data_IF_109092373282
#
_entry.id   IF_109092373282
#
_cell.length_a   1.000
_cell.length_b   1.000
_cell.length_c   1.000
_cell.angle_alpha   90.00
_cell.angle_beta   90.00
_cell.angle_gamma   90.00
#
_symmetry.space_group_name_H-M   'P 1'
#
loop_
_entity.id
_entity.type
_entity.pdbx_description
1 polymer ?
#
# COMPACT_ATOMS: atom_id res chain seq x y z
N UNK A 1 -3.41 39.34 17.81
CA UNK A 1 -1.61 38.77 17.98
C UNK A 1 -1.76 37.24 18.92
N UNK A 2 -2.66 37.03 20.00
CA UNK A 2 -3.03 35.61 20.53
C UNK A 2 -4.06 35.07 20.39
N UNK A 3 -4.58 35.12 19.21
CA UNK A 3 -5.35 34.24 18.55
C UNK A 3 -4.47 33.55 17.73
N UNK A 4 -3.49 34.33 16.88
CA UNK A 4 -2.12 33.68 16.17
C UNK A 4 -1.35 32.46 17.21
N UNK A 5 -1.14 32.96 18.28
CA UNK A 5 -0.39 32.02 19.06
C UNK A 5 -0.94 30.96 19.84
N UNK A 6 -2.21 30.94 19.94
CA UNK A 6 -3.15 29.76 19.99
C UNK A 6 -3.33 29.09 18.52
N UNK A 7 -3.63 29.50 17.45
CA UNK A 7 -3.10 28.96 15.91
C UNK A 7 -2.20 27.77 15.82
N UNK A 8 -0.83 28.60 16.56
CA UNK A 8 0.47 28.03 16.29
C UNK A 8 0.46 27.30 17.57
N UNK A 9 -0.22 25.93 17.80
CA UNK A 9 0.00 24.78 18.77
C UNK A 9 1.67 24.59 19.67
N UNK A 10 1.82 25.66 20.11
CA UNK A 10 3.61 25.66 21.40
C UNK A 10 3.67 24.86 22.17
N UNK A 11 2.36 24.03 22.58
CA UNK A 11 2.77 23.27 23.55
C UNK A 11 3.10 21.87 23.39
N UNK A 12 3.76 21.69 21.98
CA UNK A 12 4.87 20.90 21.79
C UNK A 12 5.89 21.37 20.12
N UNK A 13 6.61 22.39 20.46
CA UNK A 13 7.53 22.86 20.09
C UNK A 13 8.44 21.99 19.31
N UNK A 14 9.37 21.10 20.67
CA UNK A 14 10.08 20.00 19.72
C UNK A 14 9.75 19.10 18.62
N UNK A 15 8.41 18.97 18.87
CA UNK A 15 7.95 17.84 17.80
C UNK A 15 7.59 18.66 16.34
N UNK A 16 7.39 20.09 16.31
CA UNK A 16 6.72 20.72 15.36
C UNK A 16 8.55 21.17 14.65
N UNK A 17 9.49 21.35 15.33
CA UNK A 17 11.04 21.47 15.07
C UNK A 17 11.31 20.08 14.37
N UNK A 18 11.18 19.08 15.11
CA UNK A 18 11.70 17.85 14.46
C UNK A 18 10.81 17.49 13.15
N UNK A 19 9.47 17.74 13.06
CA UNK A 19 8.92 17.04 11.70
C UNK A 19 9.33 18.35 10.97
N UNK A 20 9.64 19.81 10.86
CA UNK A 20 9.84 20.72 10.07
C UNK A 20 11.09 20.48 9.81
N UNK A 21 12.20 19.82 10.22
CA UNK A 21 13.46 19.54 10.08
C UNK A 21 13.44 18.35 9.42
N UNK A 22 12.67 17.64 9.55
CA UNK A 22 12.79 16.41 8.40
C UNK A 22 12.02 16.70 7.39
N UNK A 23 11.08 17.14 7.06
CA UNK A 23 10.41 17.84 6.05
C UNK A 23 11.45 18.56 4.92
N UNK A 24 11.61 19.85 5.44
CA UNK A 24 12.98 20.44 4.60
C UNK A 24 14.22 19.61 4.16
N UNK A 25 14.86 18.86 5.35
CA UNK A 25 15.76 17.37 4.83
C UNK A 25 15.21 17.06 3.66
N UNK A 26 14.28 16.42 3.43
CA UNK A 26 13.22 15.46 2.37
C UNK A 26 13.56 16.76 1.53
N UNK A 27 12.61 17.75 1.61
CA UNK A 27 12.88 18.48 0.34
C UNK A 27 13.77 19.22 -0.27
N UNK A 28 15.05 18.99 0.72
CA UNK A 28 16.28 19.67 0.11
C UNK A 28 16.75 18.49 -0.91
N UNK A 29 16.57 17.40 -0.26
CA UNK A 29 16.99 16.26 -1.02
C UNK A 29 16.65 15.91 -2.39
N UNK A 30 15.07 15.81 -2.38
CA UNK A 30 14.05 16.01 -3.52
C UNK A 30 14.40 17.20 -4.73
N UNK A 31 14.55 18.17 -4.30
CA UNK A 31 14.96 19.37 -5.19
C UNK A 31 16.49 19.62 -5.44
N UNK A 32 17.35 18.93 -4.90
CA UNK A 32 19.21 18.50 -5.23
C UNK A 32 18.60 17.40 -6.01
N UNK A 33 17.79 16.59 -6.41
CA UNK A 33 17.87 15.59 -7.00
C UNK A 33 16.85 15.75 -8.33
N UNK A 34 16.10 17.09 -8.35
CA UNK A 34 15.26 17.70 -9.32
C UNK A 34 16.04 18.71 -9.97
N UNK A 35 16.92 19.32 -9.21
CA UNK A 35 17.74 20.65 -9.57
C UNK A 35 18.94 20.55 -10.96
N UNK A 36 19.15 18.81 -10.04
CA UNK A 36 20.45 18.02 -10.84
C UNK A 36 19.94 17.26 -12.29
N UNK A 37 18.43 16.92 -12.43
CA UNK A 37 17.97 16.34 -13.51
C UNK A 37 17.79 17.27 -14.47
N UNK A 38 16.93 18.02 -14.03
CA UNK A 38 16.23 19.24 -14.92
C UNK A 38 17.20 20.52 -15.36
N UNK A 39 18.86 20.59 -14.60
CA UNK A 39 19.64 21.60 -14.73
C UNK A 39 19.94 21.61 -16.50
N UNK A 40 19.51 22.10 -17.56
CA UNK A 40 20.15 22.38 -18.88
C UNK A 40 21.14 22.89 -18.50
N UNK A 41 22.60 21.95 -18.49
CA UNK A 41 24.32 22.31 -18.81
C UNK A 41 24.12 23.17 -20.43
N UNK A 42 23.13 23.96 -20.95
CA UNK A 42 22.84 24.91 -21.69
C UNK A 42 24.52 25.71 -22.09
N UNK A 43 24.97 25.35 -23.06
CA UNK A 43 25.78 26.11 -23.87
C UNK A 43 27.29 26.94 -23.88
N UNK A 44 27.95 25.93 -23.06
CA UNK A 44 29.41 26.16 -23.68
C UNK A 44 29.98 24.61 -23.63
N UNK A 45 30.15 24.58 -25.36
CA UNK A 45 30.63 24.00 -25.73
C UNK A 45 32.06 24.13 -26.68
N UNK A 46 32.90 23.83 -26.79
CA UNK A 46 33.91 22.78 -27.57
C UNK A 46 34.88 22.24 -27.05
N UNK A 47 34.75 20.92 -27.21
CA UNK A 47 36.50 19.89 -27.40
C UNK A 47 35.96 18.70 -26.25
N UNK A 48 35.48 17.73 -25.92
CA UNK A 48 36.18 16.41 -24.88
C UNK A 48 35.11 16.10 -24.19
N UNK A 49 33.75 16.23 -24.55
CA UNK A 49 32.59 14.70 -23.90
C UNK A 49 32.61 15.09 -22.57
N UNK A 50 31.21 14.97 -22.64
CA UNK A 50 30.93 14.74 -21.19
C UNK A 50 31.30 13.46 -20.36
N UNK A 51 32.03 13.93 -19.55
CA UNK A 51 32.54 12.56 -18.83
C UNK A 51 31.45 12.20 -17.99
N UNK A 52 31.12 11.06 -17.84
CA UNK A 52 30.37 10.65 -16.69
C UNK A 52 30.70 10.58 -15.80
N UNK A 53 30.23 10.60 -14.81
CA UNK A 53 30.46 10.83 -13.43
C UNK A 53 31.69 9.94 -12.66
N UNK A 54 31.42 8.44 -13.49
CA UNK A 54 32.49 7.42 -13.54
C UNK A 54 32.79 6.95 -14.93
N UNK A 55 33.96 7.23 -15.38
CA UNK A 55 34.18 6.59 -16.83
C UNK A 55 33.58 4.82 -16.53
N UNK A 56 33.11 4.86 -17.61
CA UNK A 56 32.72 3.66 -17.81
C UNK A 56 33.78 2.26 -18.04
N UNK A 57 33.92 1.39 -17.14
CA UNK A 57 35.18 0.69 -16.97
C UNK A 57 34.63 -0.60 -17.15
N UNK A 58 33.54 -1.46 -17.50
CA UNK A 58 33.39 -3.11 -17.32
C UNK A 58 32.87 -2.98 -19.13
N UNK A 59 33.10 -3.96 -19.34
CA UNK A 59 32.96 -4.14 -20.84
C UNK A 59 31.75 -5.39 -21.08
N UNK A 60 31.26 -5.34 -22.47
CA UNK A 60 30.06 -5.27 -22.72
C UNK A 60 30.26 -7.59 -22.17
N UNK A 61 31.24 -7.77 -22.61
CA UNK A 61 31.41 -9.11 -22.29
C UNK A 61 31.09 -9.69 -20.78
N UNK A 62 31.54 -8.80 -19.67
CA UNK A 62 31.49 -9.31 -18.07
C UNK A 62 29.99 -8.66 -17.67
N UNK A 63 29.76 -7.43 -18.12
CA UNK A 63 28.12 -7.18 -18.22
C UNK A 63 27.05 -7.99 -18.63
N UNK A 64 27.36 -8.63 -19.98
CA UNK A 64 26.85 -9.43 -20.56
C UNK A 64 26.34 -11.13 -20.18
N UNK A 65 27.36 -11.38 -19.51
CA UNK A 65 27.28 -12.25 -18.60
C UNK A 65 26.76 -12.35 -17.45
N UNK A 66 26.84 -11.31 -16.52
CA UNK A 66 25.91 -10.81 -15.55
C UNK A 66 24.25 -11.15 -15.56
N UNK A 67 24.40 -9.84 -16.75
CA UNK A 67 22.31 -9.93 -17.43
C UNK A 67 22.25 -11.01 -17.81
N UNK A 68 22.90 -11.95 -18.53
CA UNK A 68 22.63 -12.97 -19.08
C UNK A 68 21.98 -14.03 -17.80
N UNK A 69 23.05 -14.39 -16.79
CA UNK A 69 23.01 -14.73 -15.65
C UNK A 69 21.49 -14.39 -14.96
N UNK A 70 21.49 -13.56 -14.84
CA UNK A 70 20.18 -13.18 -14.15
C UNK A 70 19.25 -13.05 -14.73
N UNK A 71 18.79 -13.02 -16.10
CA UNK A 71 18.04 -13.27 -16.75
C UNK A 71 17.87 -14.40 -17.58
N UNK A 72 18.31 -15.67 -17.04
CA UNK A 72 18.11 -17.38 -16.83
C UNK A 72 17.73 -17.90 -16.10
N UNK A 73 18.15 -16.81 -14.41
CA UNK A 73 17.27 -17.28 -13.31
C UNK A 73 15.98 -16.63 -13.08
N UNK A 74 15.76 -15.55 -13.68
CA UNK A 74 14.45 -14.79 -13.84
C UNK A 74 13.68 -15.61 -14.49
N UNK A 75 13.92 -16.29 -15.79
CA UNK A 75 13.22 -16.84 -16.92
C UNK A 75 12.76 -18.56 -16.33
N UNK A 76 13.76 -19.03 -15.46
CA UNK A 76 13.58 -19.77 -14.91
C UNK A 76 12.82 -20.05 -13.95
N UNK A 77 12.63 -19.24 -13.12
CA UNK A 77 11.67 -18.83 -12.30
C UNK A 77 10.80 -18.93 -12.66
N UNK A 78 10.22 -17.53 -13.71
CA UNK A 78 8.92 -17.50 -14.32
C UNK A 78 8.65 -18.85 -14.85
N UNK A 79 9.20 -19.44 -15.69
CA UNK A 79 8.43 -20.78 -15.92
C UNK A 79 8.28 -21.59 -15.11
N UNK A 80 8.91 -21.81 -13.97
CA UNK A 80 8.08 -22.63 -12.74
C UNK A 80 7.23 -21.65 -12.59
N UNK A 81 6.61 -20.74 -12.43
CA UNK A 81 5.64 -19.84 -11.71
C UNK A 81 4.09 -19.79 -12.64
N UNK A 82 4.48 -19.97 -14.11
CA UNK A 82 3.65 -20.38 -15.12
C UNK A 82 2.66 -21.62 -14.76
N UNK A 83 4.13 -22.76 -15.36
CA UNK A 83 3.42 -24.15 -14.33
C UNK A 83 3.11 -24.44 -13.13
N UNK A 84 2.86 -23.74 -11.73
CA UNK A 84 2.49 -23.34 -10.97
C UNK A 84 1.03 -22.94 -11.02
N UNK A 85 0.89 -21.64 -12.19
CA UNK A 85 -0.36 -21.28 -12.29
C UNK A 85 -1.38 -21.48 -13.09
N UNK A 86 -0.90 -22.04 -14.20
CA UNK A 86 -1.63 -23.34 -14.64
C UNK A 86 -1.93 -24.96 -14.81
N UNK A 87 -1.10 -25.25 -13.83
CA UNK A 87 -0.59 -26.22 -12.87
C UNK A 87 -1.75 -26.72 -12.00
N UNK A 88 -3.54 -27.08 -12.99
CA UNK A 88 -4.40 -27.57 -12.26
C UNK A 88 -4.59 -28.00 -10.78
N UNK A 89 -6.06 -27.51 -10.53
CA UNK A 89 -6.35 -27.71 -9.07
C UNK A 89 -6.48 -29.67 -8.44
N UNK A 90 -5.86 -30.01 -9.02
CA UNK A 90 -4.89 -31.28 -8.94
C UNK A 90 -3.75 -32.11 -8.22
N UNK A 91 -3.14 -30.65 -8.30
CA UNK A 91 -1.48 -30.70 -7.89
C UNK A 91 -1.05 -29.91 -6.18
N UNK A 92 -2.39 -29.38 -6.11
CA UNK A 92 -1.96 -28.76 -4.89
C UNK A 92 -2.03 -30.06 -3.81
N UNK A 93 -2.78 -30.84 -3.89
CA UNK A 93 -3.44 -32.13 -2.94
C UNK A 93 -2.12 -32.65 -2.63
N UNK A 94 -1.30 -32.94 -2.97
CA UNK A 94 0.04 -34.13 -3.15
C UNK A 94 1.12 -33.22 -2.00
N UNK A 95 0.91 -31.99 -2.00
CA UNK A 95 2.52 -31.16 -1.23
C UNK A 95 2.18 -31.19 -0.07
N UNK A 96 1.00 -31.05 0.66
CA UNK A 96 0.69 -30.42 2.27
C UNK A 96 0.64 -29.02 2.30
N UNK A 97 0.88 -28.06 1.51
CA UNK A 97 0.72 -26.78 2.31
C UNK A 97 -0.88 -26.45 1.50
N UNK A 98 -1.25 -25.38 2.98
CA UNK A 98 -2.94 -25.36 2.61
C UNK A 98 -2.54 -24.02 1.55
N UNK A 99 -3.60 -23.58 0.80
CA UNK A 99 -3.24 -22.28 -0.29
C UNK A 99 -3.20 -21.29 0.72
N UNK A 100 -3.13 -20.82 1.67
CA UNK A 100 -3.58 -19.89 2.36
C UNK A 100 -2.10 -19.54 3.06
N UNK A 101 -1.05 -20.91 2.70
CA UNK A 101 0.10 -20.44 3.38
C UNK A 101 1.40 -20.14 2.12
N UNK A 102 1.25 -20.35 0.77
CA UNK A 102 1.74 -20.21 -0.53
C UNK A 102 1.89 -18.88 -0.69
N UNK A 103 0.40 -17.86 0.13
CA UNK A 103 0.10 -16.97 -0.46
C UNK A 103 0.70 -15.93 0.25
N UNK A 104 0.93 -16.18 1.50
CA UNK A 104 1.57 -15.32 2.79
C UNK A 104 3.05 -15.07 2.85
N UNK A 105 3.79 -15.74 1.97
CA UNK A 105 5.10 -15.43 1.90
C UNK A 105 5.80 -15.27 0.66
N UNK A 106 6.19 -14.15 0.06
CA UNK A 106 7.17 -13.98 -0.88
C UNK A 106 6.94 -12.35 -1.14
N UNK A 107 6.15 -11.51 -1.15
CA UNK A 107 5.45 -10.21 -0.95
C UNK A 107 7.08 -9.09 -1.16
N UNK A 108 7.37 -9.16 0.49
CA UNK A 108 8.07 -8.42 0.73
C UNK A 108 9.59 -8.82 0.37
N UNK A 109 9.74 -10.09 0.15
CA UNK A 109 10.92 -10.68 -0.73
C UNK A 109 10.75 -10.33 -2.44
N UNK A 110 9.68 -10.49 -2.79
CA UNK A 110 9.48 -9.44 -4.38
C UNK A 110 9.69 -8.33 -4.34
N UNK A 111 9.58 -7.34 -3.54
CA UNK A 111 9.92 -6.18 -3.25
C UNK A 111 11.21 -5.65 -3.52
N UNK A 112 12.00 -6.69 -1.92
CA UNK A 112 13.53 -6.95 -2.43
C UNK A 112 13.69 -6.61 -3.98
N UNK A 113 13.60 -7.82 -3.93
CA UNK A 113 13.93 -8.62 -5.86
C UNK A 113 13.99 -7.41 -7.06
N UNK A 114 12.75 -6.71 -7.11
CA UNK A 114 12.39 -5.75 -7.78
C UNK A 114 13.28 -4.58 -7.33
N UNK A 115 13.38 -4.18 -6.32
CA UNK A 115 14.78 -2.85 -6.02
C UNK A 115 16.37 -3.34 -6.36
N UNK A 116 16.28 -4.65 -5.77
CA UNK A 116 17.69 -4.86 -6.01
C UNK A 116 17.90 -5.04 -7.58
N UNK A 117 17.08 -5.59 -8.53
CA UNK A 117 17.16 -5.27 -10.04
C UNK A 117 17.05 -4.52 -10.92
N UNK A 118 16.24 -3.00 -10.10
CA UNK A 118 16.34 -1.96 -10.29
C UNK A 118 17.72 -1.46 -9.97
N UNK A 119 18.03 -1.35 -9.05
CA UNK A 119 19.54 -1.22 -8.81
C UNK A 119 20.92 -1.69 -9.65
N UNK A 120 20.86 -2.96 -9.51
CA UNK A 120 22.08 -3.64 -10.58
C UNK A 120 21.53 -2.95 -12.49
N UNK A 121 20.06 -2.95 -12.82
CA UNK A 121 20.33 -2.06 -13.91
C UNK A 121 20.62 -0.89 -13.92
N UNK A 122 20.43 -0.17 -13.06
CA UNK A 122 20.79 1.46 -13.20
C UNK A 122 22.30 1.12 -12.74
N UNK A 123 22.89 0.65 -11.89
CA UNK A 123 24.76 0.53 -11.86
C UNK A 123 25.13 0.08 -13.20
N UNK A 124 25.07 -1.28 -13.55
CA UNK A 124 25.57 -1.61 -15.13
C UNK A 124 25.08 -0.51 -16.32
N UNK A 125 23.72 0.06 -16.38
CA UNK A 125 23.69 0.88 -17.23
C UNK A 125 25.10 2.45 -16.78
N UNK A 126 25.11 2.58 -15.71
CA UNK A 126 25.98 3.65 -15.60
C UNK A 126 27.46 3.22 -15.74
N UNK A 127 28.14 1.86 -15.78
CA UNK A 127 29.14 1.59 -15.60
C UNK A 127 29.93 0.87 -16.89
N UNK A 128 28.90 0.37 -17.70
CA UNK A 128 28.89 -0.26 -18.85
C UNK A 128 29.60 0.49 -20.11
N UNK A 129 30.81 0.10 -20.84
CA UNK A 129 31.28 0.40 -21.71
C UNK A 129 30.55 0.04 -23.17
N UNK A 130 29.99 1.37 -24.00
CA UNK A 130 28.86 0.53 -25.44
C UNK A 130 29.40 1.26 -26.71
N UNK A 131 30.57 0.67 -27.07
CA UNK A 131 31.62 0.76 -28.33
C UNK A 131 30.72 0.06 -29.13
N UNK A 132 29.75 0.86 -30.06
CA UNK A 132 29.25 0.78 -31.03
C UNK A 132 27.69 0.30 -31.00
N UNK A 133 27.10 0.41 -32.61
CA UNK A 133 25.68 -0.03 -32.36
C UNK A 133 24.99 -0.65 -32.21
N UNK A 134 25.81 -2.52 -32.63
CA UNK A 134 25.72 -3.48 -31.96
C UNK A 134 25.77 -3.93 -30.87
N UNK A 135 26.84 -3.56 -29.99
CA UNK A 135 26.83 -3.77 -28.94
C UNK A 135 25.70 -3.09 -27.66
N UNK A 136 25.30 -1.58 -28.39
CA UNK A 136 24.18 -0.93 -27.44
C UNK A 136 23.07 -1.39 -27.52
N UNK A 137 22.76 -2.28 -28.67
CA UNK A 137 21.72 -3.16 -28.96
C UNK A 137 21.38 -4.18 -27.98
N UNK A 138 22.82 -5.23 -28.06
CA UNK A 138 22.78 -6.57 -27.08
C UNK A 138 22.61 -5.90 -25.53
N UNK A 139 23.26 -4.92 -25.12
CA UNK A 139 22.81 -4.81 -23.85
C UNK A 139 21.74 -3.94 -23.29
N UNK A 140 20.65 -3.37 -24.85
CA UNK A 140 19.43 -2.68 -24.21
C UNK A 140 18.69 -3.76 -24.00
N UNK A 141 18.80 -4.73 -25.29
CA UNK A 141 17.94 -5.82 -25.54
C UNK A 141 17.90 -6.91 -23.79
N UNK A 142 19.41 -7.40 -23.40
CA UNK A 142 19.09 -8.09 -22.17
C UNK A 142 18.30 -6.86 -20.79
N UNK A 143 18.74 -5.66 -20.73
CA UNK A 143 17.85 -4.59 -19.87
C UNK A 143 16.67 -4.94 -20.07
N UNK A 144 16.07 -5.24 -21.42
CA UNK A 144 14.74 -4.75 -21.56
C UNK A 144 14.08 -6.33 -21.28
N UNK A 145 14.52 -7.31 -21.59
CA UNK A 145 14.57 -8.43 -20.86
C UNK A 145 14.09 -8.74 -19.93
N UNK A 146 15.40 -8.45 -18.80
CA UNK A 146 15.42 -8.52 -17.46
C UNK A 146 14.34 -7.48 -16.44
N UNK A 147 13.65 -6.06 -17.39
CA UNK A 147 12.33 -5.71 -16.89
C UNK A 147 11.63 -6.12 -17.19
N UNK A 148 11.35 -6.74 -18.48
CA UNK A 148 9.85 -7.67 -18.75
C UNK A 148 9.93 -9.15 -17.77
N UNK A 149 11.45 -9.61 -17.75
CA UNK A 149 10.78 -10.65 -16.70
C UNK A 149 10.50 -10.14 -14.91
N UNK A 150 10.94 -9.51 -14.74
CA UNK A 150 10.12 -8.37 -13.65
C UNK A 150 8.88 -8.24 -13.60
N UNK A 151 8.70 -7.69 -14.57
CA UNK A 151 6.93 -7.35 -15.18
C UNK A 151 5.95 -8.75 -15.14
N UNK A 152 6.51 -9.68 -15.64
CA UNK A 152 6.04 -10.68 -15.47
C UNK A 152 5.91 -11.17 -13.61
N UNK A 153 6.48 -11.22 -12.95
CA UNK A 153 6.88 -11.81 -12.04
C UNK A 153 5.71 -10.88 -10.80
N UNK A 154 5.71 -9.10 -11.13
CA UNK A 154 4.61 -8.25 -10.67
C UNK A 154 3.39 -8.84 -10.88
N UNK A 155 3.34 -8.91 -12.28
CA UNK A 155 1.78 -9.47 -12.70
C UNK A 155 1.45 -10.56 -12.27
N UNK A 156 2.16 -11.80 -11.80
CA UNK A 156 1.96 -12.76 -11.15
C UNK A 156 1.73 -12.61 -9.58
N UNK A 157 2.16 -11.73 -8.57
CA UNK A 157 2.23 -11.24 -7.44
C UNK A 157 0.95 -10.85 -6.95
N UNK A 158 0.27 -9.93 -8.44
CA UNK A 158 -1.14 -9.31 -7.89
C UNK A 158 -2.03 -10.06 -8.63
N UNK A 159 -2.14 -10.95 -9.30
CA UNK A 159 -2.67 -12.30 -9.74
C UNK A 159 -3.19 -13.33 -8.34
N UNK A 160 -2.47 -13.59 -7.37
CA UNK A 160 -2.24 -14.16 -6.20
C UNK A 160 -2.96 -13.57 -5.45
N UNK A 161 -2.48 -12.41 -5.28
CA UNK A 161 -3.23 -10.98 -4.44
C UNK A 161 -4.82 -10.79 -4.02
N UNK A 162 -4.85 -10.58 -5.72
CA UNK A 162 -6.62 -10.68 -6.25
C UNK A 162 -7.31 -11.93 -5.97
N UNK A 163 -6.80 -13.43 -6.00
CA UNK A 163 -6.85 -14.53 -5.78
C UNK A 163 -7.30 -14.89 -4.14
N UNK A 164 -6.83 -14.50 -3.60
CA UNK A 164 -6.55 -14.14 -2.08
C UNK A 164 -7.53 -13.25 -1.37
N UNK A 165 -7.88 -12.48 -2.06
CA UNK A 165 -9.02 -11.69 -1.54
C UNK A 165 -10.57 -12.08 -1.81
N UNK A 166 -10.62 -12.64 -3.30
CA UNK A 166 -11.56 -13.36 -3.63
C UNK A 166 -12.41 -14.29 -2.43
N UNK A 167 -10.96 -14.44 -1.69
CA UNK A 167 -11.28 -15.86 -0.30
C UNK A 167 -11.54 -15.21 0.65
N UNK A 168 -10.84 -14.26 0.96
CA UNK A 168 -10.57 -13.97 2.53
C UNK A 168 -11.43 -12.34 2.63
N UNK A 169 -11.74 -11.40 1.70
CA UNK A 169 -11.94 -10.36 1.55
C UNK A 169 -10.52 -9.25 1.38
N UNK A 170 -11.10 -8.10 1.38
CA UNK A 170 -10.13 -6.97 1.17
C UNK A 170 -9.69 -6.06 2.61
N UNK A 171 -8.64 -5.91 3.01
CA UNK A 171 -7.95 -5.67 4.12
C UNK A 171 -7.15 -4.43 3.91
N UNK A 172 -6.66 -3.25 4.57
CA UNK A 172 -5.85 -2.57 4.61
C UNK A 172 -4.14 -2.90 3.83
N UNK A 173 -3.62 -3.51 4.54
CA UNK A 173 -2.48 -4.32 4.00
C UNK A 173 -2.30 -4.96 2.80
N UNK A 174 -3.66 -5.72 2.39
CA UNK A 174 -3.66 -5.93 0.91
C UNK A 174 -3.73 -4.90 -0.24
N UNK A 175 -4.45 -3.58 0.26
CA UNK A 175 -4.82 -2.47 -0.78
C UNK A 175 -3.72 -2.03 -0.56
N UNK A 176 -2.64 -1.87 0.82
CA UNK A 176 -1.60 -0.87 0.12
C UNK A 176 -0.39 -2.05 -0.71
N UNK A 177 -0.68 -2.99 -0.06
CA UNK A 177 0.52 -3.64 -1.20
C UNK A 177 -0.04 -3.87 -2.80
N UNK A 178 -1.47 -4.14 -3.05
CA UNK A 178 -1.80 -3.89 -4.62
C UNK A 178 -1.09 -2.23 -5.00
N UNK A 179 -1.42 -1.25 -4.68
CA UNK A 179 -1.09 -0.16 -5.14
C UNK A 179 0.65 0.06 -5.09
N UNK A 180 1.11 -0.47 -4.20
CA UNK A 180 2.55 -0.46 -4.34
C UNK A 180 3.27 -1.56 -5.04
N UNK A 181 2.34 -2.59 -5.69
CA UNK A 181 3.04 -3.43 -6.56
C UNK A 181 2.65 -2.42 -8.11
N UNK A 182 1.78 -1.85 -8.01
CA UNK A 182 1.70 -1.28 -9.68
C UNK A 182 2.36 -0.20 -9.73
N UNK A 183 2.94 0.40 -8.76
CA UNK A 183 4.03 1.48 -8.60
C UNK A 183 5.36 1.31 -8.96
N UNK A 184 5.37 0.07 -8.19
CA UNK A 184 7.00 -0.56 -8.58
C UNK A 184 7.22 -1.46 -9.73
N UNK A 185 5.99 -1.51 -10.27
CA UNK A 185 5.91 -2.05 -11.82
C UNK A 185 6.07 -0.82 -12.57
N UNK A 186 5.29 0.44 -12.41
CA UNK A 186 5.62 1.58 -13.15
C UNK A 186 6.82 2.15 -13.37
N UNK A 187 7.89 1.97 -11.83
CA UNK A 187 8.67 2.60 -11.89
C UNK A 187 9.88 2.25 -12.83
N UNK A 188 9.97 1.23 -13.64
CA UNK A 188 10.42 0.36 -14.76
C UNK A 188 10.16 1.15 -15.79
N UNK A 189 9.08 1.68 -15.70
CA UNK A 189 8.69 2.31 -17.47
C UNK A 189 9.74 3.61 -17.91
N UNK A 190 9.95 4.92 -16.27
CA UNK A 190 11.17 5.76 -16.57
C UNK A 190 12.48 5.43 -17.16
N UNK A 191 12.44 4.02 -16.23
CA UNK A 191 14.16 3.69 -16.56
C UNK A 191 14.05 3.30 -18.04
N UNK A 192 13.27 2.21 -18.66
CA UNK A 192 13.11 1.98 -19.87
C UNK A 192 13.25 2.98 -21.10
N UNK A 193 12.66 4.03 -20.54
CA UNK A 193 12.34 5.00 -22.12
C UNK A 193 14.19 5.78 -21.55
N UNK A 194 14.34 6.51 -20.00
CA UNK A 194 15.57 6.80 -19.78
C UNK A 194 16.68 6.00 -21.03
N UNK A 195 16.72 4.42 -20.92
CA UNK A 195 17.72 3.72 -21.60
C UNK A 195 17.61 3.86 -22.98
N UNK A 196 16.30 3.75 -23.32
CA UNK A 196 16.15 3.47 -25.20
C UNK A 196 16.50 4.87 -25.84
N UNK A 197 16.38 6.42 -24.78
CA UNK A 197 16.47 7.76 -24.99
C UNK A 197 18.41 7.67 -24.91
N UNK A 198 18.71 6.87 -24.32
CA UNK A 198 20.49 6.91 -24.03
C UNK A 198 20.66 8.01 -23.08
N UNK A 199 19.51 8.52 -22.38
CA UNK A 199 20.08 9.52 -21.09
C UNK A 199 19.53 8.54 -20.15
N UNK A 200 20.12 7.83 -19.12
CA UNK A 200 19.84 7.43 -17.72
C UNK A 200 19.43 8.87 -16.81
N UNK A 201 19.53 9.87 -17.20
CA UNK A 201 19.21 11.08 -16.23
C UNK A 201 18.34 11.46 -16.54
N UNK A 202 16.74 10.60 -16.86
CA UNK A 202 15.90 10.84 -17.17
C UNK A 202 15.22 10.66 -16.48
N UNK A 203 15.69 9.18 -15.60
CA UNK A 203 15.21 8.50 -14.55
C UNK A 203 14.98 9.02 -13.30
N UNK A 204 15.66 9.64 -12.81
CA UNK A 204 15.53 10.28 -11.32
C UNK A 204 14.65 11.63 -11.39
N UNK A 205 13.65 12.00 -12.49
CA UNK A 205 12.79 12.72 -12.36
C UNK A 205 11.47 11.97 -12.72
N UNK A 206 11.54 10.62 -13.06
CA UNK A 206 10.79 9.94 -13.54
C UNK A 206 9.99 8.73 -12.13
N UNK A 207 11.48 8.67 -11.58
CA UNK A 207 11.32 7.88 -10.29
C UNK A 207 10.89 8.61 -9.07
N UNK A 208 10.66 10.22 -9.37
CA UNK A 208 10.13 11.08 -8.54
C UNK A 208 8.76 11.27 -8.76
N UNK A 209 8.47 11.42 -9.56
CA UNK A 209 7.06 11.16 -9.81
C UNK A 209 6.11 10.00 -9.86
N UNK A 210 7.22 8.92 -10.00
CA UNK A 210 6.83 7.81 -9.54
C UNK A 210 6.67 7.53 -7.99
N UNK A 211 6.85 8.57 -7.10
CA UNK A 211 6.76 8.27 -5.71
C UNK A 211 5.65 9.48 -5.21
N UNK A 212 5.97 10.12 -5.95
CA UNK A 212 4.59 11.28 -6.03
C UNK A 212 3.13 10.73 -6.15
N UNK A 213 3.19 9.84 -7.21
CA UNK A 213 2.34 9.16 -8.12
C UNK A 213 1.83 8.03 -6.83
N UNK A 214 2.88 7.30 -6.58
CA UNK A 214 2.54 6.55 -5.08
C UNK A 214 1.41 7.11 -3.62
N UNK A 215 2.48 8.07 -3.47
CA UNK A 215 1.82 8.97 -2.21
C UNK A 215 0.20 9.45 -2.53
N UNK A 216 0.25 10.33 -4.07
CA UNK A 216 -0.84 11.17 -4.52
C UNK A 216 -1.94 9.43 -4.23
N UNK A 217 -1.63 8.46 -4.49
CA UNK A 217 -2.66 7.47 -5.26
C UNK A 217 -2.93 6.93 -3.31
N UNK A 218 -2.33 6.84 -2.46
CA UNK A 218 -2.79 6.32 -1.09
C UNK A 218 -3.83 7.73 -0.65
N UNK A 219 -3.77 8.83 -0.84
CA UNK A 219 -4.02 10.05 -0.19
C UNK A 219 -5.27 9.86 -1.17
N UNK A 220 -5.64 10.11 -2.64
CA UNK A 220 -6.53 10.39 -3.04
C UNK A 220 -8.03 9.19 -2.80
N UNK A 221 -7.05 7.60 -3.32
CA UNK A 221 -8.51 6.53 -2.56
C UNK A 221 -8.27 6.57 -1.57
N UNK A 222 -9.29 7.20 -0.80
CA UNK A 222 -10.03 6.91 0.45
C UNK A 222 -9.66 5.25 0.53
N UNK A 223 -8.79 4.93 1.33
CA UNK A 223 -8.51 3.46 1.29
C UNK A 223 -9.72 2.43 1.89
N UNK A 224 -10.02 3.21 3.26
CA UNK A 224 -10.60 2.45 4.40
C UNK A 224 -12.43 2.30 3.23
N UNK A 225 -12.59 3.49 3.31
CA UNK A 225 -14.11 3.18 2.69
C UNK A 225 -14.06 2.62 1.20
N UNK A 226 -13.06 2.49 0.45
CA UNK A 226 -12.72 1.60 -0.93
C UNK A 226 -13.03 -0.09 -0.20
N UNK A 227 -11.95 -0.25 0.61
CA UNK A 227 -12.37 -1.63 1.53
C UNK A 227 -13.71 -1.32 1.96
N UNK A 228 -14.62 -0.80 2.50
CA UNK A 228 -15.58 -1.00 2.95
C UNK A 228 -17.32 -1.33 1.59
N UNK A 229 -16.77 -0.22 0.60
CA UNK A 229 -17.69 -0.71 -0.48
C UNK A 229 -17.33 -2.29 -0.94
N UNK A 230 -16.07 -2.65 -1.39
CA UNK A 230 -15.60 -3.94 -1.90
C UNK A 230 -15.87 -4.69 -1.54
N UNK A 231 -15.86 -4.89 -0.33
CA UNK A 231 -16.26 -5.81 0.90
C UNK A 231 -18.16 -5.90 0.94
N UNK A 232 -18.69 -4.82 1.13
CA UNK A 232 -20.02 -4.61 0.87
C UNK A 232 -20.96 -5.07 -0.57
N UNK A 233 -19.81 -4.55 -2.10
CA UNK A 233 -20.30 -5.84 -2.83
C UNK A 233 -20.06 -6.62 -3.07
N UNK A 234 -19.25 -7.59 -2.12
CA UNK A 234 -19.36 -9.01 -2.32
C UNK A 234 -19.98 -9.61 -1.36
N UNK A 235 -20.57 -8.86 -0.17
CA UNK A 235 -21.53 -9.48 0.10
C UNK A 235 -23.08 -9.18 -0.39
N UNK A 236 -23.09 -8.49 -0.89
CA UNK A 236 -24.43 -8.21 -1.92
C UNK A 236 -24.40 -9.40 -2.98
N UNK A 237 -23.53 -9.98 -3.23
CA UNK A 237 -23.25 -11.48 -4.26
C UNK A 237 -23.64 -12.43 -3.44
N UNK A 238 -22.85 -12.96 -2.50
CA UNK A 238 -22.39 -14.11 -1.70
C UNK A 238 -23.64 -14.27 -0.47
N UNK A 239 -24.44 -13.26 -0.25
CA UNK A 239 -24.54 -13.23 1.30
C UNK A 239 -23.65 -13.64 2.18
N UNK A 240 -22.37 -13.39 2.04
CA UNK A 240 -21.62 -14.13 3.48
C UNK A 240 -20.62 -12.73 3.63
N UNK A 241 -20.71 -12.62 4.59
CA UNK A 241 -19.94 -11.07 5.40
C UNK A 241 -19.02 -11.75 6.23
N UNK A 242 -17.30 -11.87 5.54
CA UNK A 242 -16.32 -12.31 5.42
C UNK A 242 -15.46 -11.89 6.93
N UNK A 243 -15.54 -10.66 7.52
CA UNK A 243 -14.98 -9.90 7.92
C UNK A 243 -15.44 -8.86 9.17
N UNK A 244 -15.39 -9.41 10.65
CA UNK A 244 -15.84 -7.99 11.17
C UNK A 244 -14.51 -7.06 11.07
N UNK A 245 -13.51 -7.09 10.99
CA UNK A 245 -12.53 -6.29 10.31
C UNK A 245 -12.96 -4.75 10.23
N UNK A 246 -14.24 -5.14 9.25
CA UNK A 246 -14.62 -3.59 8.79
C UNK A 246 -15.11 -2.52 9.84
N UNK A 247 -15.44 -3.37 11.39
CA UNK A 247 -15.79 -2.27 12.05
C UNK A 247 -14.58 -1.95 13.01
N UNK A 248 -13.14 -2.08 12.27
CA UNK A 248 -11.78 -1.17 12.51
C UNK A 248 -11.24 -0.60 11.60
N UNK A 249 -12.06 -0.50 10.27
CA UNK A 249 -11.77 0.71 9.43
C UNK A 249 -12.02 2.54 9.99
N UNK A 250 -11.32 3.37 9.37
CA UNK A 250 -11.52 4.90 9.91
C UNK A 250 -12.81 5.47 9.40
N UNK A 251 -13.25 6.23 10.22
CA UNK A 251 -14.42 7.09 10.31
C UNK A 251 -14.91 7.40 8.34
N UNK A 252 -13.99 7.07 7.54
CA UNK A 252 -14.66 7.37 6.40
C UNK A 252 -15.44 5.85 6.21
N UNK A 253 -15.56 5.07 6.27
CA UNK A 253 -15.88 3.84 6.16
C UNK A 253 -17.09 3.49 6.17
N UNK A 254 -17.61 4.50 7.98
CA UNK A 254 -19.06 4.56 8.03
C UNK A 254 -20.40 4.57 7.32
N UNK A 255 -20.12 5.82 6.08
CA UNK A 255 -21.46 5.84 5.52
C UNK A 255 -21.73 4.37 4.52
N UNK A 256 -20.66 4.00 4.58
CA UNK A 256 -20.63 2.34 3.33
C UNK A 256 -21.55 1.71 4.33
N UNK A 257 -20.96 1.39 5.39
CA UNK A 257 -21.80 0.40 6.28
C UNK A 257 -22.73 0.34 6.84
N UNK A 258 -23.76 1.76 6.51
CA UNK A 258 -25.11 1.89 7.39
C UNK A 258 -25.93 1.16 6.55
N UNK A 259 -25.39 1.36 5.23
CA UNK A 259 -27.14 0.30 4.65
C UNK A 259 -27.29 -1.18 4.80
N UNK A 260 -25.66 -1.75 5.58
CA UNK A 260 -25.99 -2.98 6.22
C UNK A 260 -26.84 -2.94 7.31
N UNK A 261 -27.09 -2.19 7.85
CA UNK A 261 -27.67 -1.82 9.06
C UNK A 261 -29.66 -2.02 8.95
N UNK A 262 -29.42 -1.08 7.71
CA UNK A 262 -30.84 -0.85 7.14
C UNK A 262 -31.76 -1.73 6.62
N UNK A 263 -30.39 -2.86 6.46
CA UNK A 263 -31.50 -4.34 5.72
C UNK A 263 -32.14 -4.71 6.83
N UNK A 264 -33.11 -5.44 6.75
CA UNK A 264 -33.53 -6.67 7.26
C UNK A 264 -32.94 -7.99 7.52
N UNK A 265 -31.66 -7.90 6.97
CA UNK A 265 -30.66 -8.96 6.53
C UNK A 265 -29.87 -9.40 8.19
N UNK A 266 -30.39 -10.79 8.52
CA UNK A 266 -30.24 -11.15 9.70
C UNK A 266 -28.11 -11.00 10.46
N UNK A 267 -27.58 -11.38 8.94
CA UNK A 267 -25.89 -11.29 9.53
C UNK A 267 -25.65 -10.43 9.48
N UNK A 268 -25.34 -9.80 8.84
CA UNK A 268 -24.88 -8.32 8.68
C UNK A 268 -25.41 -7.74 10.13
N UNK A 269 -26.59 -7.55 10.06
CA UNK A 269 -26.82 -6.41 11.78
C UNK A 269 -26.50 -7.31 12.79
N UNK A 270 -26.20 -8.67 12.88
CA UNK A 270 -26.07 -8.81 14.44
C UNK A 270 -24.51 -9.27 14.22
N UNK A 271 -23.70 -9.24 13.09
CA UNK A 271 -22.43 -9.61 13.24
C UNK A 271 -21.86 -7.87 13.41
N UNK A 272 -22.11 -6.78 12.46
CA UNK A 272 -21.51 -5.21 12.75
C UNK A 272 -22.16 -4.56 13.50
N UNK A 273 -23.37 -4.83 13.87
CA UNK A 273 -24.44 -3.75 14.76
C UNK A 273 -24.18 -3.58 16.22
N UNK A 274 -23.36 -4.39 16.76
CA UNK A 274 -22.43 -4.11 18.19
C UNK A 274 -21.70 -3.55 18.04
N UNK A 275 -20.81 -4.05 17.21
CA UNK A 275 -19.13 -3.39 17.37
C UNK A 275 -19.32 -1.71 16.73
N UNK A 276 -20.46 -1.69 15.49
CA UNK A 276 -20.51 -0.18 15.21
C UNK A 276 -21.56 0.81 16.60
N UNK A 277 -22.28 0.24 16.97
CA UNK A 277 -23.03 1.19 18.32
C UNK A 277 -22.07 1.52 19.32
N UNK A 278 -20.95 0.32 19.63
CA UNK A 278 -19.79 0.51 20.67
C UNK A 278 -19.00 2.06 20.27
N UNK A 279 -18.89 1.19 18.93
CA UNK A 279 -18.09 2.61 17.78
C UNK A 279 -18.14 4.32 18.43
N UNK A 280 -20.05 3.90 17.43
CA UNK A 280 -20.44 5.23 18.24
C UNK A 280 -20.49 5.66 19.41
N UNK A 281 -20.61 4.99 20.43
CA UNK A 281 -20.31 5.74 21.47
C UNK A 281 -18.84 6.11 21.91
N UNK A 282 -18.39 5.51 21.68
CA UNK A 282 -16.62 5.71 21.86
C UNK A 282 -16.48 6.94 21.38
N UNK A 283 -16.49 7.17 19.79
CA UNK A 283 -16.34 8.42 18.85
C UNK A 283 -17.17 9.52 19.93
N UNK A 284 -18.73 9.71 20.28
CA UNK A 284 -19.20 10.41 21.24
C UNK A 284 -18.64 10.77 22.40
N UNK A 285 -17.70 10.09 22.96
CA UNK A 285 -17.32 10.82 24.47
C UNK A 285 -15.61 11.44 23.71
N UNK A 286 -14.96 10.58 22.89
CA UNK A 286 -13.56 10.68 22.06
C UNK A 286 -13.85 12.38 21.88
N UNK A 287 -14.99 12.66 21.46
CA UNK A 287 -14.89 14.02 20.91
C UNK A 287 -15.03 15.56 21.53
N UNK A 288 -16.15 14.91 22.58
CA UNK A 288 -16.49 15.74 23.72
C UNK A 288 -15.01 16.32 24.25
N UNK A 289 -14.18 15.85 24.34
CA UNK A 289 -12.77 16.00 24.49
C UNK A 289 -11.85 16.53 23.43
N UNK A 290 -11.96 16.38 22.32
CA UNK A 290 -11.06 16.61 21.42
C UNK A 290 -10.76 18.19 20.87
N UNK A 291 -9.55 18.32 21.17
CA UNK A 291 -9.24 19.44 20.71
C UNK A 291 -9.66 20.26 19.16
N UNK A 292 -9.33 21.68 19.06
CA UNK A 292 -9.87 21.52 17.24
C UNK A 292 -8.89 20.91 16.14
N UNK A 293 -7.73 21.04 16.96
CA UNK A 293 -6.56 19.89 16.03
C UNK A 293 -6.95 18.90 15.53
N UNK A 294 -7.62 18.25 16.21
CA UNK A 294 -8.20 15.97 16.35
C UNK A 294 -9.31 16.50 15.17
N UNK A 295 -9.31 17.59 14.45
CA UNK A 295 -11.17 17.98 13.80
C UNK A 295 -10.91 17.37 12.58
N UNK A 296 -11.20 16.42 11.71
CA UNK A 296 -11.41 16.39 10.81
C UNK A 296 -12.86 15.97 10.37
N UNK A 297 -13.09 16.40 8.83
CA UNK A 297 -14.16 16.63 7.82
C UNK A 297 -14.99 15.00 8.06
N UNK A 298 -14.00 13.85 7.58
CA UNK A 298 -14.25 12.49 8.05
C UNK A 298 -15.59 11.93 9.32
N UNK A 299 -14.74 12.67 10.46
CA UNK A 299 -15.10 12.45 11.84
C UNK A 299 -16.66 13.37 12.17
N UNK A 300 -16.61 14.74 11.56
CA UNK A 300 -18.02 14.73 11.59
C UNK A 300 -18.87 14.60 10.56
N UNK A 301 -18.60 14.10 9.52
CA UNK A 301 -19.70 13.03 8.34
C UNK A 301 -20.26 12.06 9.66
N UNK A 302 -19.19 11.02 9.95
CA UNK A 302 -19.75 10.31 10.53
C UNK A 302 -20.76 10.36 12.18
N UNK A 303 -20.26 11.37 12.68
CA UNK A 303 -21.02 12.27 14.02
C UNK A 303 -22.64 12.23 13.39
N UNK A 304 -22.62 13.04 12.35
CA UNK A 304 -24.01 13.62 11.42
C UNK A 304 -24.70 12.00 11.22
N UNK A 305 -24.60 11.51 10.59
CA UNK A 305 -24.62 9.80 10.31
C UNK A 305 -25.45 9.15 11.25
N UNK A 306 -24.35 9.15 12.67
CA UNK A 306 -24.76 8.69 13.93
C UNK A 306 -26.05 8.98 14.59
N UNK A 307 -25.52 10.81 14.98
CA UNK A 307 -26.72 11.11 15.37
C UNK A 307 -28.01 10.88 14.65
N UNK A 308 -28.44 10.66 13.31
CA UNK A 308 -29.30 11.08 12.58
C UNK A 308 -30.22 9.37 12.30
N UNK A 309 -29.23 8.73 12.93
CA UNK A 309 -29.79 7.12 12.46
C UNK A 309 -30.63 6.51 13.57
N UNK A 310 -31.64 6.19 13.67
CA UNK A 310 -32.78 4.91 14.52
C UNK A 310 -32.47 3.87 14.89
N UNK A 311 -31.27 3.78 14.34
CA UNK A 311 -31.17 1.89 14.07
C UNK A 311 -30.41 1.92 15.05
N UNK A 312 -29.70 2.76 15.98
CA UNK A 312 -28.99 3.03 17.49
C UNK A 312 -29.86 2.41 18.29
N UNK A 313 -31.43 3.12 18.25
CA UNK A 313 -32.21 2.56 18.86
C UNK A 313 -32.56 1.21 19.24
N UNK A 314 -32.37 0.24 18.46
CA UNK A 314 -32.72 -1.36 18.19
C UNK A 314 -31.33 -2.28 18.81
N UNK A 315 -30.48 -1.48 19.28
CA UNK A 315 -28.89 -1.95 19.90
C UNK A 315 -28.98 -0.61 21.02
N UNK A 316 -29.38 -0.60 22.58
CA UNK A 316 -29.01 -0.01 23.56
C UNK A 316 -27.82 0.24 23.94
N UNK A 317 -26.83 0.94 23.77
CA UNK A 317 -25.75 0.85 24.70
C UNK A 317 -26.23 1.46 26.30
N UNK A 318 -25.52 0.63 27.40
CA UNK A 318 -26.34 0.61 28.61
C UNK A 318 -24.79 1.55 28.89
N UNK A 319 -25.09 2.84 29.93
CA UNK A 319 -24.07 2.98 30.53
C UNK A 319 -23.73 2.80 32.18
N UNK A 320 -22.93 1.83 32.34
CA UNK A 320 -22.70 1.83 34.04
C UNK A 320 -21.86 2.92 34.75
N UNK A 321 -22.88 3.58 35.48
CA UNK A 321 -22.18 3.80 36.44
C UNK A 321 -21.46 3.17 38.07
N UNK A 322 -20.50 2.95 38.26
CA UNK A 322 -19.93 2.33 38.91
C UNK A 322 -19.45 1.06 38.38
N UNK A 323 -18.04 0.18 38.29
CA UNK A 323 -16.99 -0.65 37.86
C UNK A 323 -17.80 -2.01 37.43
N UNK A 324 -17.81 -2.72 36.13
CA UNK A 324 -16.38 -1.97 35.26
C UNK A 324 -16.88 -1.01 34.00
N UNK A 325 -16.20 -0.01 34.46
CA UNK A 325 -16.27 1.60 33.85
C UNK A 325 -16.26 1.11 32.27
N UNK A 326 -16.91 1.51 31.59
CA UNK A 326 -17.10 1.03 29.71
C UNK A 326 -18.92 0.99 29.59
N UNK A 327 -19.23 1.85 28.38
CA UNK A 327 -19.71 1.02 27.46
C UNK A 327 -20.23 -0.28 27.41
N UNK A 328 -21.45 -0.64 27.28
CA UNK A 328 -21.38 -2.33 26.81
C UNK A 328 -22.85 -2.43 26.26
N UNK A 329 -23.27 -3.49 25.67
CA UNK A 329 -23.90 -3.87 24.49
C UNK A 329 -24.42 -5.59 24.84
N UNK A 330 -25.32 -5.76 25.22
CA UNK A 330 -25.89 -7.03 25.01
C UNK A 330 -25.91 -7.66 23.41
N UNK A 331 -25.03 -9.30 23.13
CA UNK A 331 -24.61 -9.76 22.33
C UNK A 331 -25.54 -11.25 22.44
N UNK A 332 -26.55 -11.67 21.93
CA UNK A 332 -27.19 -12.90 22.46
C UNK A 332 -27.68 -12.77 23.82
N UNK A 333 -27.79 -11.56 24.69
CA UNK A 333 -28.28 -12.02 25.78
C UNK A 333 -27.00 -11.99 26.71
N UNK A 334 -25.92 -12.18 26.15
CA UNK A 334 -24.45 -11.89 27.22
C UNK A 334 -24.06 -10.66 26.94
N UNK A 335 -23.57 -9.96 28.11
CA UNK A 335 -23.08 -9.25 28.33
C UNK A 335 -21.38 -9.08 28.50
N UNK A 336 -21.34 -7.64 26.90
CA UNK A 336 -19.69 -7.47 26.59
C UNK A 336 -19.50 -6.17 26.64
N UNK A 337 -18.66 -5.55 27.31
CA UNK A 337 -18.24 -4.31 26.93
C UNK A 337 -17.57 -3.93 25.78
N UNK A 338 -17.89 -2.92 25.43
CA UNK A 338 -17.70 -2.23 24.37
C UNK A 338 -16.31 -2.41 23.95
N UNK A 339 -14.76 -2.00 24.63
CA UNK A 339 -13.36 -1.89 24.87
C UNK A 339 -12.98 -3.54 24.64
N UNK A 340 -13.22 -4.40 25.04
CA UNK A 340 -13.60 -5.89 24.94
C UNK A 340 -13.78 -6.31 23.46
N UNK A 341 -15.01 -5.58 23.16
CA UNK A 341 -15.77 -6.37 21.80
C UNK A 341 -14.99 -5.70 20.24
N UNK A 342 -14.84 -4.11 20.80
CA UNK A 342 -13.33 -3.71 20.05
C UNK A 342 -12.20 -4.69 19.55
N UNK A 343 -11.65 -4.60 20.55
CA UNK A 343 -10.48 -5.84 20.70
C UNK A 343 -10.33 -6.90 19.84
N UNK A 344 -11.70 -7.91 20.45
CA UNK A 344 -11.62 -8.73 19.69
C UNK A 344 -11.75 -8.99 18.26
N UNK A 345 -12.39 -7.90 17.63
CA UNK A 345 -12.06 -7.42 16.17
C UNK A 345 -10.67 -7.30 15.32
N UNK A 346 -9.88 -6.54 16.38
CA UNK A 346 -8.59 -6.82 16.18
C UNK A 346 -7.87 -7.91 16.22
N UNK A 347 -8.15 -9.11 16.70
CA UNK A 347 -7.39 -10.03 17.10
C UNK A 347 -8.04 -11.34 16.47
N UNK A 348 -8.68 -11.18 15.37
CA UNK A 348 -9.34 -12.43 14.68
C UNK A 348 -7.99 -13.30 14.37
N UNK A 349 -7.68 -14.48 14.42
CA UNK A 349 -7.03 -15.24 14.26
C UNK A 349 -6.47 -15.24 12.89
N UNK A 350 -6.59 -14.61 11.88
CA UNK A 350 -5.97 -14.39 10.82
C UNK A 350 -5.34 -13.35 10.83
N UNK A 351 -5.55 -12.21 11.34
CA UNK A 351 -4.81 -11.01 11.68
C UNK A 351 -3.04 -11.31 12.63
N UNK A 352 -3.01 -12.22 13.71
CA UNK A 352 -1.90 -12.19 14.40
C UNK A 352 -1.45 -12.96 14.02
N UNK A 353 -1.04 -13.59 13.06
CA UNK A 353 -0.03 -14.69 12.36
C UNK A 353 0.54 -13.54 11.27
N UNK A 354 0.18 -12.25 11.20
CA UNK A 354 0.79 -10.79 10.00
C UNK A 354 1.71 -10.15 10.70
N UNK A 355 1.68 -10.57 12.23
CA UNK A 355 2.84 -9.43 13.00
C UNK A 355 4.15 -10.65 13.19
N UNK A 356 4.35 -11.63 13.06
CA UNK A 356 5.21 -12.61 13.69
C UNK A 356 6.00 -12.87 12.24
#
# INVERSE_FOLDING_TARGET
MRDLLEWLNLDNIPELIWRGGLILIAAFWALGVLAQALWPHSRYSPLGAERPLVPPFVGLIESGIVLGSINLLFASFVVIQFQYLFGSTANITEAGYTYSEYARRGFGELVMVVMITLLILLTLSTVTRRDGRARAAVFNVLNVIMAALVGVMVVSALQRLLLYEAIFGFTRLRTYSHVAIIWLGLLFLPYLVALLAGRLRWFAPGALLAVIGFTTTLNVIDVDRFIAQQNIHYYGQTGKLHTTYLITLSDDALPELMPLLRSEDSEGVNVLGPGLVCRAAQLKQGYAKASWQATHLSHQAALDLLRSDPLLVRWHVYKLGEYPYGDFVYVNGERTTCDSLLESFVLEPGLTSEYR
#
